data_IF_065726123550
#
_entry.id   IF_065726123550
#
_cell.length_a   1.000
_cell.length_b   1.000
_cell.length_c   1.000
_cell.angle_alpha   90.00
_cell.angle_beta   90.00
_cell.angle_gamma   90.00
#
_symmetry.space_group_name_H-M   'P 1'
#
loop_
_entity.id
_entity.type
_entity.pdbx_description
1 polymer ?
#
# COMPACT_ATOMS: atom_id res chain seq x y z
N UNK A 1 -30.98 9.93 14.95
CA UNK A 1 -30.65 9.50 14.05
C UNK A 1 -29.99 9.79 13.39
N UNK A 2 -28.03 9.68 13.78
CA UNK A 2 -27.07 10.21 13.44
C UNK A 2 -26.64 9.53 12.03
N UNK A 3 -26.81 9.83 10.70
CA UNK A 3 -26.64 9.29 9.47
C UNK A 3 -24.73 8.99 9.14
N UNK A 4 -23.98 7.89 9.47
CA UNK A 4 -22.56 7.46 9.14
C UNK A 4 -22.52 7.90 7.80
N UNK A 5 -22.15 9.10 7.46
CA UNK A 5 -21.60 9.54 5.74
C UNK A 5 -20.51 8.61 5.15
N UNK A 6 -20.20 7.69 4.38
CA UNK A 6 -19.12 7.02 4.23
C UNK A 6 -18.18 7.87 3.51
N UNK A 7 -17.32 8.89 4.26
CA UNK A 7 -16.06 9.30 3.50
C UNK A 7 -15.27 8.30 1.95
N UNK A 8 -15.77 8.60 0.99
CA UNK A 8 -15.29 8.03 0.20
C UNK A 8 -13.70 8.59 0.41
N UNK A 9 -12.53 7.53 0.62
CA UNK A 9 -11.28 7.78 0.75
C UNK A 9 -10.72 8.40 -0.45
N UNK A 10 -10.16 9.64 -0.40
CA UNK A 10 -9.41 10.58 -1.46
C UNK A 10 -8.47 9.40 -2.08
N UNK A 11 -8.39 9.36 -3.33
CA UNK A 11 -7.05 8.30 -3.64
C UNK A 11 -5.80 9.34 -3.76
N UNK A 12 -5.00 7.87 -1.80
CA UNK A 12 -3.84 9.01 -1.96
C UNK A 12 -3.05 8.12 -2.67
N UNK A 13 -2.59 8.90 -3.53
CA UNK A 13 -1.01 8.60 -4.51
C UNK A 13 0.12 8.34 -3.25
N UNK A 14 0.64 7.07 -3.16
CA UNK A 14 1.97 6.87 -2.62
C UNK A 14 2.71 7.22 -3.30
N UNK A 15 3.50 7.42 -2.73
CA UNK A 15 4.95 7.32 -3.62
C UNK A 15 6.05 7.05 -2.61
N UNK A 16 6.85 6.24 -3.53
CA UNK A 16 8.03 5.10 -3.03
C UNK A 16 8.78 4.96 -3.68
N UNK A 17 10.32 5.51 -3.58
CA UNK A 17 11.43 5.60 -4.08
C UNK A 17 12.41 4.45 -3.53
N UNK A 18 12.91 3.79 -4.44
CA UNK A 18 13.49 2.58 -4.11
C UNK A 18 15.03 2.83 -5.26
N UNK A 19 16.22 3.81 -4.67
CA UNK A 19 17.74 4.08 -5.26
C UNK A 19 18.34 2.54 -5.04
N UNK A 20 18.36 1.49 -4.34
CA UNK A 20 19.25 0.77 -4.38
C UNK A 20 18.54 -0.58 -4.37
N UNK A 21 19.78 -1.73 -5.21
CA UNK A 21 18.74 -2.85 -5.95
C UNK A 21 18.93 -3.95 -4.77
N UNK A 22 18.98 -3.81 -3.37
CA UNK A 22 19.44 -4.80 -2.02
C UNK A 22 18.02 -4.02 -1.62
N UNK A 23 17.81 -3.23 -1.20
CA UNK A 23 16.58 -2.60 -1.19
C UNK A 23 15.12 -2.91 -1.84
N UNK A 24 15.14 -2.97 -3.07
CA UNK A 24 14.32 -3.54 -4.41
C UNK A 24 14.06 -5.00 -3.87
N UNK A 25 15.21 -6.00 -3.63
CA UNK A 25 15.16 -7.01 -3.09
C UNK A 25 14.36 -7.25 -2.02
N UNK A 26 14.59 -6.57 -1.00
CA UNK A 26 14.01 -6.31 0.26
C UNK A 26 12.65 -6.33 0.24
N UNK A 27 11.75 -5.41 -0.41
CA UNK A 27 10.59 -4.76 -0.75
C UNK A 27 9.73 -6.21 -1.27
N UNK A 28 10.67 -6.85 -2.11
CA UNK A 28 9.74 -8.06 -3.21
C UNK A 28 9.23 -9.00 -2.45
N UNK A 29 7.81 -9.02 -2.91
CA UNK A 29 7.45 -10.45 -2.78
C UNK A 29 6.77 -11.33 -3.63
N UNK A 30 7.67 -12.70 -4.07
CA UNK A 30 7.65 -13.33 -4.65
C UNK A 30 6.11 -14.22 -5.12
N UNK A 31 6.18 -14.60 -3.35
CA UNK A 31 4.66 -15.41 -3.32
C UNK A 31 4.13 -15.63 -3.98
N UNK A 32 3.21 -14.32 -4.32
CA UNK A 32 2.11 -13.49 -4.92
C UNK A 32 2.24 -13.86 -6.37
N UNK A 33 1.21 -14.50 -7.05
CA UNK A 33 1.28 -14.50 -8.51
C UNK A 33 1.11 -13.40 -9.35
N UNK A 34 1.15 -12.49 -9.09
CA UNK A 34 1.50 -11.07 -9.86
C UNK A 34 3.27 -10.43 -9.29
N UNK A 35 3.36 -10.99 -8.18
CA UNK A 35 4.48 -10.47 -7.53
C UNK A 35 3.37 -9.26 -6.83
N UNK A 36 4.80 -8.61 -5.94
CA UNK A 36 4.28 -8.25 -4.53
C UNK A 36 5.78 -7.13 -4.01
N UNK A 37 4.86 -6.50 -3.61
CA UNK A 37 5.99 -4.51 -2.85
C UNK A 37 5.51 -5.02 -1.88
N UNK A 38 6.25 -4.49 -0.41
CA UNK A 38 6.65 -3.96 0.30
C UNK A 38 6.14 -2.21 0.93
N UNK A 39 5.20 -1.95 1.20
CA UNK A 39 5.52 -0.41 1.25
C UNK A 39 5.53 -0.05 2.84
N UNK A 40 6.89 0.27 3.45
CA UNK A 40 6.82 0.35 4.78
C UNK A 40 5.77 2.04 4.90
N UNK A 41 4.73 2.16 5.80
CA UNK A 41 3.76 2.78 6.22
C UNK A 41 3.37 2.83 7.58
N UNK A 42 3.07 4.00 8.56
CA UNK A 42 2.28 4.12 9.34
C UNK A 42 0.99 4.46 9.10
N UNK A 43 0.05 4.70 8.19
CA UNK A 43 -0.92 4.79 8.12
C UNK A 43 -1.71 2.78 8.24
N UNK A 44 -2.37 3.47 8.56
CA UNK A 44 -3.75 1.70 8.84
C UNK A 44 -4.39 1.66 6.97
N UNK A 45 -4.01 0.27 6.39
CA UNK A 45 -4.74 -0.10 4.94
C UNK A 45 -5.67 -1.70 5.75
N UNK A 46 -6.56 -1.65 4.73
CA UNK A 46 -7.45 -2.78 4.57
C UNK A 46 -6.93 -4.00 3.57
N UNK A 47 -7.20 -4.97 3.69
CA UNK A 47 -6.90 -5.26 2.88
C UNK A 47 -8.19 -5.73 1.78
N UNK A 48 -8.03 -4.85 -0.06
CA UNK A 48 -8.87 -4.63 -0.58
C UNK A 48 -8.69 -3.24 -0.95
N UNK A 49 -8.32 -2.58 -0.38
CA UNK A 49 -8.19 -0.82 -0.21
C UNK A 49 -7.36 -0.88 -1.56
N UNK A 50 -7.90 -0.10 -2.72
CA UNK A 50 -7.04 0.63 -3.42
C UNK A 50 -6.47 2.26 -3.93
#
# INVERSE_FOLDING_TARGET
>A
MSTITPSTPRPSVIQLAIKEKAALYAAYIPLFTDGGVFIPTARDYKLGDD
#
